data_IF_407284937197
#
_entry.id   IF_407284937197
#
_cell.length_a   1.000
_cell.length_b   1.000
_cell.length_c   1.000
_cell.angle_alpha   90.00
_cell.angle_beta   90.00
_cell.angle_gamma   90.00
#
_symmetry.space_group_name_H-M   'P 1'
#
loop_
_entity.id
_entity.type
_entity.pdbx_description
1 polymer ?
#
# COMPACT_ATOMS: atom_id res chain seq x y z
N UNK A 1 -8.15 6.82 17.92
CA UNK A 1 -8.46 5.37 17.56
C UNK A 1 -10.13 5.67 16.64
N UNK A 2 -10.55 6.87 17.24
CA UNK A 2 -11.88 7.03 16.45
C UNK A 2 -12.00 6.83 15.11
N UNK A 3 -11.12 7.37 13.64
CA UNK A 3 -11.48 6.81 12.93
C UNK A 3 -11.71 5.62 12.27
N UNK A 4 -11.01 4.99 12.47
CA UNK A 4 -11.43 3.20 12.01
C UNK A 4 -12.78 3.21 13.02
N UNK A 5 -13.49 3.39 13.86
CA UNK A 5 -14.56 3.03 13.92
C UNK A 5 -15.89 4.09 13.27
N UNK A 6 -15.57 4.93 12.80
CA UNK A 6 -16.30 5.13 11.34
C UNK A 6 -15.97 4.68 10.42
N UNK A 7 -15.79 3.96 10.29
CA UNK A 7 -15.55 3.16 8.82
C UNK A 7 -16.05 1.47 8.53
N UNK A 8 -17.19 1.43 9.98
CA UNK A 8 -17.85 0.45 10.38
C UNK A 8 -19.12 0.26 9.31
N UNK A 9 -20.05 1.34 9.72
CA UNK A 9 -20.92 1.88 8.56
C UNK A 9 -20.78 2.44 7.52
N UNK A 10 -20.92 1.68 6.31
CA UNK A 10 -20.48 2.27 5.39
C UNK A 10 -21.60 3.53 4.77
N UNK A 11 -22.67 3.68 5.14
CA UNK A 11 -23.74 4.36 5.11
C UNK A 11 -23.02 5.79 5.15
N UNK A 12 -22.89 7.22 4.00
CA UNK A 12 -22.23 8.44 4.36
C UNK A 12 -20.65 8.46 4.44
N UNK A 13 -19.88 6.99 4.07
CA UNK A 13 -19.16 7.47 3.46
C UNK A 13 -18.30 7.82 2.65
N UNK A 14 -17.18 8.75 2.06
CA UNK A 14 -16.73 9.06 1.16
C UNK A 14 -16.03 7.93 0.07
N UNK A 15 -15.77 8.51 -1.22
CA UNK A 15 -15.57 7.09 -1.86
C UNK A 15 -13.90 6.32 -1.51
N UNK A 16 -13.06 7.66 -1.19
CA UNK A 16 -11.77 7.33 -0.92
C UNK A 16 -11.81 6.74 0.37
N UNK A 17 -13.12 7.20 1.55
CA UNK A 17 -12.95 6.06 2.84
C UNK A 17 -13.56 4.63 2.95
N UNK A 18 -14.23 4.27 1.48
CA UNK A 18 -15.00 3.22 1.18
C UNK A 18 -13.75 2.44 0.84
N UNK A 19 -12.80 2.90 0.19
CA UNK A 19 -11.49 2.08 -0.93
C UNK A 19 -10.55 1.68 0.30
N UNK A 20 -10.62 2.77 1.14
CA UNK A 20 -9.46 2.49 2.38
C UNK A 20 -10.16 1.47 3.32
N UNK A 21 -11.25 1.45 3.64
CA UNK A 21 -12.23 0.21 4.20
C UNK A 21 -11.74 -1.02 3.76
N UNK A 22 -12.34 -1.09 2.26
CA UNK A 22 -11.48 -2.24 1.29
C UNK A 22 -10.35 -2.78 1.68
N UNK A 23 -9.46 -1.70 1.58
CA UNK A 23 -8.23 -2.22 1.07
C UNK A 23 -7.69 -2.76 2.94
N UNK A 24 -8.16 -2.14 3.98
CA UNK A 24 -7.66 -2.48 5.56
C UNK A 24 -8.47 -3.84 5.42
N UNK A 25 -9.59 -3.89 4.84
CA UNK A 25 -10.35 -5.41 5.37
C UNK A 25 -9.51 -6.54 4.37
N UNK A 26 -9.15 -5.91 3.12
CA UNK A 26 -8.23 -7.13 2.12
C UNK A 26 -6.21 -7.31 3.14
N UNK A 27 -6.12 -6.19 3.77
CA UNK A 27 -4.79 -6.78 4.06
C UNK A 27 -4.87 -7.60 5.57
N UNK A 28 -6.13 -7.14 6.18
CA UNK A 28 -6.53 -7.98 7.76
C UNK A 28 -6.86 -9.40 7.40
N UNK A 29 -8.07 -9.60 6.18
CA UNK A 29 -7.80 -11.16 5.35
C UNK A 29 -6.23 -11.53 5.51
N UNK A 30 -5.37 -10.89 4.57
CA UNK A 30 -4.29 -11.31 4.11
C UNK A 30 -3.66 -11.96 5.56
N UNK A 31 -3.30 -11.15 6.81
CA UNK A 31 -2.89 -11.16 8.11
C UNK A 31 -2.95 -12.35 8.58
N UNK A 32 -4.38 -13.41 8.30
CA UNK A 32 -4.40 -14.74 8.72
C UNK A 32 -4.15 -16.07 8.19
N UNK A 33 -3.66 -15.79 7.09
CA UNK A 33 -2.99 -16.69 6.09
C UNK A 33 -1.91 -17.04 6.24
N UNK A 34 -1.96 -18.57 6.43
CA UNK A 34 -0.43 -19.42 6.46
C UNK A 34 0.51 -19.53 5.44
N UNK A 35 0.18 -19.57 4.15
CA UNK A 35 1.32 -19.25 3.24
C UNK A 35 1.85 -17.22 3.41
N UNK A 36 3.10 -17.30 2.88
CA UNK A 36 3.69 -15.89 3.13
C UNK A 36 3.55 -15.22 1.48
N UNK A 37 3.19 -16.12 0.82
CA UNK A 37 3.00 -15.36 -0.68
C UNK A 37 1.52 -15.28 -0.65
N UNK A 38 0.50 -16.06 -0.25
CA UNK A 38 -0.97 -15.28 -0.20
C UNK A 38 -1.09 -13.81 1.01
N UNK A 39 -0.07 -14.02 1.99
CA UNK A 39 -0.34 -13.16 2.69
C UNK A 39 0.68 -11.82 1.47
N UNK A 40 1.50 -11.81 0.85
CA UNK A 40 1.73 -11.10 0.19
C UNK A 40 0.95 -10.16 -1.13
N UNK A 41 0.07 -10.69 -1.32
CA UNK A 41 -0.74 -10.94 -2.23
C UNK A 41 -1.41 -9.86 -1.99
N UNK A 42 -2.46 -10.30 -0.60
CA UNK A 42 -3.69 -9.46 0.06
C UNK A 42 -2.95 -8.06 0.38
N UNK A 43 -1.70 -8.49 0.71
CA UNK A 43 -1.09 -6.64 0.92
C UNK A 43 -0.67 -6.12 -0.33
N UNK A 44 -0.35 -6.24 -1.37
CA UNK A 44 0.03 -5.83 -2.85
C UNK A 44 -1.37 -5.49 -2.83
N UNK A 45 -2.75 -6.19 -3.16
CA UNK A 45 -3.84 -5.78 -3.52
C UNK A 45 -4.32 -4.29 -2.39
N UNK A 46 -4.23 -5.17 -1.21
CA UNK A 46 -4.62 -3.55 -0.47
C UNK A 46 -3.88 -2.18 -0.86
N UNK A 47 -2.76 -2.10 -1.05
CA UNK A 47 -1.84 -1.40 -1.34
C UNK A 47 -2.05 -0.74 -3.18
N UNK A 48 -2.28 -1.72 -3.40
CA UNK A 48 -3.06 -1.49 -5.40
C UNK A 48 -4.31 -0.66 -5.20
N UNK A 49 -5.12 -0.90 -4.03
CA UNK A 49 -6.52 -0.84 -4.10
C UNK A 49 -6.74 1.49 -3.84
N UNK A 50 -5.74 1.13 -2.98
CA UNK A 50 -5.30 2.74 -2.46
C UNK A 50 -4.52 3.49 -3.26
N UNK A 51 -3.39 2.76 -3.64
CA UNK A 51 -2.00 4.08 -4.30
C UNK A 51 -2.56 4.17 -6.16
N UNK A 52 -3.42 2.98 -6.75
CA UNK A 52 -3.46 3.36 -8.00
C UNK A 52 -4.37 4.23 -8.39
N UNK A 53 -4.62 4.91 -9.49
CA UNK A 53 -5.50 5.51 -10.18
C UNK A 53 -6.48 4.62 -10.47
N UNK A 54 -5.64 3.98 -11.43
CA UNK A 54 -6.32 3.25 -12.51
C UNK A 54 -5.97 1.87 -12.84
N UNK A 55 -6.33 0.77 -13.14
CA UNK A 55 -6.17 -0.61 -13.40
C UNK A 55 -4.78 -0.92 -14.26
N UNK A 56 -5.02 0.53 -15.47
CA UNK A 56 -3.79 0.20 -16.32
C UNK A 56 -2.23 0.98 -15.94
N UNK A 57 -1.98 1.26 -15.15
CA UNK A 57 -0.96 1.56 -14.81
C UNK A 57 0.11 0.67 -14.08
N UNK A 58 1.49 1.46 -14.80
CA UNK A 58 2.65 0.27 -14.38
C UNK A 58 2.68 0.37 -12.93
N UNK A 59 2.18 -1.03 -12.14
CA UNK A 59 1.60 -1.19 -10.54
C UNK A 59 3.29 -0.99 -9.76
N UNK A 60 4.28 -1.82 -10.41
CA UNK A 60 5.67 -1.63 -9.58
C UNK A 60 5.89 -0.13 -9.50
N UNK A 61 5.96 0.48 -10.63
CA UNK A 61 6.98 1.96 -11.01
C UNK A 61 5.65 2.96 -10.03
N UNK A 62 4.94 2.58 -10.11
CA UNK A 62 3.28 3.74 -9.67
C UNK A 62 3.45 3.32 -8.12
N UNK A 63 3.18 2.43 -7.61
CA UNK A 63 3.24 1.83 -6.08
C UNK A 63 4.32 2.24 -5.81
N UNK A 64 5.94 1.89 -6.11
CA UNK A 64 7.04 2.32 -5.54
C UNK A 64 6.80 3.72 -5.22
N UNK A 65 6.62 4.53 -6.02
CA UNK A 65 7.00 5.98 -6.38
C UNK A 65 6.11 6.84 -5.11
N UNK A 66 4.49 5.96 -5.16
CA UNK A 66 3.73 6.60 -4.11
C UNK A 66 4.12 6.40 -2.61
N UNK A 67 4.71 5.01 -2.84
CA UNK A 67 5.11 4.52 -1.08
C UNK A 67 6.30 5.51 -0.97
N UNK A 68 6.82 5.71 -1.78
CA UNK A 68 8.59 6.36 -1.11
C UNK A 68 8.37 8.09 -0.81
N UNK A 69 7.26 8.63 -1.77
CA UNK A 69 6.67 9.79 -0.94
C UNK A 69 6.09 9.95 0.26
N UNK A 70 5.24 8.89 0.35
CA UNK A 70 4.51 8.73 1.63
C UNK A 70 5.47 8.37 2.53
N UNK A 71 6.66 7.46 2.08
CA UNK A 71 7.44 7.01 3.74
C UNK A 71 8.21 7.58 4.11
N UNK A 72 9.13 8.05 2.94
CA UNK A 72 10.61 7.90 3.16
C UNK A 72 10.82 9.57 3.39
N UNK A 73 12.05 9.97 4.25
CA UNK A 73 12.30 11.22 4.86
C UNK A 73 13.44 11.62 4.06
N UNK A 74 13.51 11.86 2.63
CA UNK A 74 14.85 12.44 1.70
C UNK A 74 15.03 11.48 0.71
N UNK A 75 15.82 11.91 -0.04
CA UNK A 75 16.17 10.84 -1.39
C UNK A 75 16.47 9.58 -0.92
N UNK A 76 17.57 9.31 -0.09
CA UNK A 76 18.37 7.65 0.21
C UNK A 76 17.12 6.93 0.71
N UNK A 77 16.40 7.51 1.40
CA UNK A 77 15.16 6.73 2.03
C UNK A 77 13.83 6.54 1.17
N UNK A 78 13.71 7.52 -0.22
CA UNK A 78 13.05 7.09 -1.35
C UNK A 78 13.29 6.09 -2.47
N UNK A 79 14.77 6.24 -2.29
CA UNK A 79 15.31 4.87 -3.07
C UNK A 79 15.43 3.33 -2.46
N UNK A 80 15.45 3.48 -1.10
CA UNK A 80 15.60 2.32 -0.43
C UNK A 80 14.16 1.79 -0.67
N UNK A 81 13.35 2.42 -0.25
CA UNK A 81 11.74 2.12 -0.17
C UNK A 81 11.55 1.57 -2.02
N UNK A 82 11.32 2.30 -2.80
CA UNK A 82 11.63 1.69 -4.23
C UNK A 82 12.36 0.73 -4.57
N UNK A 83 13.33 0.40 -3.71
CA UNK A 83 14.05 -1.00 -4.45
C UNK A 83 12.97 -2.06 -3.65
N UNK A 84 12.84 -2.00 -2.48
CA UNK A 84 12.24 -2.96 -1.58
C UNK A 84 10.71 -3.21 -2.32
N UNK A 85 9.65 -2.15 -3.09
CA UNK A 85 8.91 -2.70 -3.43
C UNK A 85 8.65 -3.32 -5.06
N UNK A 86 10.36 -2.59 -5.80
CA UNK A 86 10.20 -3.24 -6.52
C UNK A 86 10.32 -5.40 -6.91
N UNK A 87 11.85 -5.62 -5.36
CA UNK A 87 11.40 -6.64 -5.56
C UNK A 87 10.82 -7.61 -5.20
N UNK A 88 9.87 -7.52 -4.32
CA UNK A 88 8.62 -7.77 -4.07
C UNK A 88 7.84 -8.00 -5.06
N UNK A 89 7.34 -6.88 -6.14
CA UNK A 89 6.96 -7.69 -7.43
C UNK A 89 7.74 -8.50 -8.60
N UNK A 90 8.63 -8.42 -8.28
CA UNK A 90 9.51 -9.60 -9.10
C UNK A 90 9.33 -10.82 -8.32
N UNK A 91 9.64 -10.81 -6.70
CA UNK A 91 9.52 -12.02 -6.12
C UNK A 91 7.90 -12.11 -6.62
N UNK A 92 6.62 -11.89 -6.43
CA UNK A 92 5.65 -12.23 -6.52
C UNK A 92 5.43 -13.30 -8.48
N UNK A 93 6.32 -12.27 -9.67
CA UNK A 93 6.13 -13.44 -10.12
C UNK A 93 6.71 -14.27 -10.51
N UNK A 94 7.77 -14.80 -9.39
CA UNK A 94 9.00 -16.18 -9.38
C UNK A 94 7.50 -17.70 -8.95
N UNK A 95 8.21 -18.89 -10.14
CA UNK A 95 7.79 -19.84 -9.77
C UNK A 95 8.03 -20.32 -8.38
N UNK A 96 7.56 -20.93 -7.10
CA UNK A 96 7.29 -21.02 -6.50
C UNK A 96 8.64 -21.73 -5.60
N UNK A 97 10.03 -21.91 -6.55
CA UNK A 97 11.08 -22.05 -5.74
C UNK A 97 11.93 -21.76 -4.82
N UNK A 98 11.78 -22.78 -3.51
CA UNK A 98 12.61 -22.34 -2.20
C UNK A 98 13.12 -21.07 -1.51
N UNK A 99 12.20 -20.69 -1.28
CA UNK A 99 12.06 -19.48 -0.06
C UNK A 99 13.32 -19.01 0.66
N UNK A 100 14.31 -18.56 0.66
CA UNK A 100 15.23 -18.52 1.63
C UNK A 100 14.80 -17.47 2.56
N UNK A 101 15.59 -17.33 3.52
CA UNK A 101 15.90 -16.61 4.42
C UNK A 101 15.74 -14.78 4.18
N UNK A 102 16.20 -14.73 3.17
CA UNK A 102 15.86 -13.10 2.23
C UNK A 102 14.78 -12.23 2.32
N UNK A 103 14.15 -13.67 1.66
CA UNK A 103 12.73 -13.19 0.83
C UNK A 103 11.72 -13.09 2.04
N UNK A 104 12.00 -13.50 3.43
CA UNK A 104 10.93 -13.43 4.44
C UNK A 104 11.08 -11.95 5.43
N UNK A 105 12.68 -11.44 5.04
CA UNK A 105 13.13 -10.35 5.86
C UNK A 105 12.79 -9.42 4.92
N UNK A 106 12.51 -9.22 3.33
CA UNK A 106 12.04 -8.40 2.11
C UNK A 106 10.59 -8.31 2.30
N UNK A 107 9.54 -9.31 2.88
CA UNK A 107 8.33 -9.76 3.14
C UNK A 107 7.90 -9.11 4.12
N UNK A 108 8.83 -8.74 5.16
CA UNK A 108 8.73 -8.08 6.43
C UNK A 108 8.47 -6.64 6.16
N UNK A 109 9.58 -6.10 6.21
CA UNK A 109 9.86 -4.94 5.50
C UNK A 109 9.09 -4.24 4.82
N UNK A 110 8.15 -4.86 3.77
CA UNK A 110 7.11 -4.79 2.67
C UNK A 110 5.93 -4.96 3.43
N UNK A 111 5.47 -5.80 4.16
CA UNK A 111 4.58 -5.79 4.94
C UNK A 111 3.85 -4.46 6.43
N UNK A 112 5.27 -3.95 6.37
CA UNK A 112 5.47 -2.80 6.95
C UNK A 112 5.59 -1.87 6.99
N UNK A 113 5.68 -1.63 5.36
CA UNK A 113 5.68 -0.24 4.87
C UNK A 113 4.12 -0.42 4.18
N UNK A 114 3.72 -1.40 3.88
CA UNK A 114 2.15 -1.76 3.65
C UNK A 114 1.22 -1.29 4.85
N UNK A 115 1.42 -1.69 5.93
CA UNK A 115 0.87 -1.27 7.13
C UNK A 115 0.71 0.57 7.37
N UNK A 116 2.19 1.33 7.27
CA UNK A 116 2.29 2.36 7.50
C UNK A 116 1.60 3.09 6.31
N UNK A 117 1.32 3.04 5.27
CA UNK A 117 0.78 3.09 4.33
C UNK A 117 -0.58 3.56 4.62
N UNK A 118 -1.33 1.94 4.63
CA UNK A 118 -2.70 2.07 5.21
C UNK A 118 -3.46 2.85 6.27
N UNK A 119 -2.26 2.88 7.49
CA UNK A 119 -2.41 3.93 8.39
C UNK A 119 -2.37 5.36 8.10
N UNK A 120 -1.70 5.58 7.07
CA UNK A 120 -1.80 7.46 7.12
C UNK A 120 -2.75 7.28 5.87
N UNK A 121 -3.72 6.29 4.88
CA UNK A 121 -4.38 6.29 4.52
C UNK A 121 -5.98 7.06 5.05
N UNK A 122 -5.83 5.82 6.25
CA UNK A 122 -6.80 5.95 7.06
C UNK A 122 -6.99 7.49 8.10
N UNK A 123 -5.89 7.70 7.84
CA UNK A 123 -6.22 9.39 8.95
C UNK A 123 -6.22 10.79 8.35
N UNK A 124 -6.44 10.26 6.89
CA UNK A 124 -6.84 11.06 5.74
C UNK A 124 -7.90 10.88 5.04
N UNK A 125 -8.94 9.65 5.67
CA UNK A 125 -10.22 9.75 5.06
C UNK A 125 -11.11 10.74 5.58
N UNK A 126 -10.84 11.47 6.03
CA UNK A 126 -11.97 13.04 6.26
C UNK A 126 -11.35 14.09 5.52
N UNK A 127 -10.17 13.87 4.81
CA UNK A 127 -9.46 14.83 4.32
C UNK A 127 -9.72 14.73 2.48
N UNK A 128 -9.83 13.24 2.23
CA UNK A 128 -9.98 13.62 0.72
C UNK A 128 -11.43 12.42 0.56
N UNK A 129 -12.49 13.02 -0.64
CA UNK A 129 -13.76 12.57 -1.26
C UNK A 129 -13.30 11.27 -1.99
N UNK A 130 -12.54 11.44 -2.73
CA UNK A 130 -12.16 10.64 -3.87
C UNK A 130 -10.37 9.96 -3.71
N UNK A 131 -10.61 8.93 -4.05
CA UNK A 131 -8.96 8.35 -4.54
C UNK A 131 -8.27 8.81 -5.65
N UNK A 132 -8.78 9.44 -6.51
CA UNK A 132 -8.08 10.24 -7.04
C UNK A 132 -7.18 11.38 -6.30
N UNK A 133 -8.13 12.18 -5.40
CA UNK A 133 -7.79 13.13 -5.46
C UNK A 133 -6.77 13.03 -4.11
N UNK A 134 -6.61 12.18 -3.28
CA UNK A 134 -5.55 11.67 -2.47
C UNK A 134 -4.29 11.11 -3.41
N UNK A 135 -4.23 10.38 -4.18
CA UNK A 135 -3.28 10.10 -5.21
C UNK A 135 -2.79 10.82 -5.91
N UNK A 136 -3.36 12.11 -6.11
CA UNK A 136 -2.97 13.33 -7.16
C UNK A 136 -2.25 14.26 -5.87
N UNK A 137 -2.62 14.27 -4.86
CA UNK A 137 -1.93 15.07 -3.96
C UNK A 137 -0.63 14.41 -3.62
N UNK A 138 -0.50 12.92 -3.79
CA UNK A 138 1.04 12.48 -3.61
C UNK A 138 1.37 12.12 -4.36
N UNK A 139 1.64 12.57 -5.66
CA UNK A 139 2.26 12.57 -6.91
C UNK A 139 2.71 14.10 -6.73
N UNK A 140 1.37 15.31 -6.31
CA UNK A 140 2.36 16.60 -5.94
C UNK A 140 3.69 16.98 -5.06
N UNK A 141 3.50 15.92 -3.77
CA UNK A 141 4.45 16.09 -2.91
C UNK A 141 5.39 15.47 -3.56
N UNK A 142 5.25 14.38 -4.27
CA UNK A 142 6.70 13.84 -4.79
C UNK A 142 7.70 14.31 -5.90
N UNK A 143 6.76 15.31 -6.35
CA UNK A 143 7.27 16.23 -7.37
C UNK A 143 7.68 17.83 -6.77
N UNK A 144 7.64 17.90 -5.88
CA UNK A 144 8.21 19.41 -4.87
C UNK A 144 9.77 19.07 -4.74
N UNK A 145 10.72 19.87 -4.63
CA UNK A 145 11.69 20.37 -5.33
C UNK A 145 12.32 19.62 -3.28
#
# INVERSE_FOLDING_TARGET
>A
MDVAASLIEPEGLSEFALVVRASLLTYSKGTTLVDPLDRLQNCLSALEGVLLKHEMEPRAHSVANRMSFLLAHGEADREAVKQIVRQIYWLKEQPQLEKRHRESELIEDFTYYAYNVLRMALGNTSAFNSKIQFVTEVDRVGLAP
#
